data_IF_659498663537
#
_entry.id   IF_659498663537
#
_cell.length_a   1.000
_cell.length_b   1.000
_cell.length_c   1.000
_cell.angle_alpha   90.00
_cell.angle_beta   90.00
_cell.angle_gamma   90.00
#
_symmetry.space_group_name_H-M   'P 1'
#
loop_
_entity.id
_entity.type
_entity.pdbx_description
1 polymer ?
#
# COMPACT_ATOMS: atom_id res chain seq x y z
N UNK A 1 -51.74 -22.07 2.65
CA UNK A 1 -50.61 -22.09 1.12
C UNK A 1 -49.87 -20.47 1.79
N UNK A 2 -48.52 -20.43 1.69
CA UNK A 2 -47.66 -19.01 2.62
C UNK A 2 -47.77 -18.29 0.87
N UNK A 3 -48.49 -17.43 1.42
CA UNK A 3 -48.41 -16.18 -0.36
C UNK A 3 -47.35 -15.26 0.29
N UNK A 4 -46.14 -15.92 -0.84
CA UNK A 4 -44.91 -15.47 -1.16
C UNK A 4 -45.00 -14.45 -1.90
N UNK A 5 -45.94 -14.58 -2.91
CA UNK A 5 -45.79 -13.77 -4.28
C UNK A 5 -46.50 -12.21 -3.96
N UNK A 6 -47.53 -12.22 -2.82
CA UNK A 6 -48.37 -10.63 -2.03
C UNK A 6 -47.42 -10.06 -1.59
N UNK A 7 -46.69 -11.08 -0.91
CA UNK A 7 -45.73 -10.44 0.50
C UNK A 7 -44.37 -9.86 -0.17
N UNK A 8 -43.59 -10.13 -1.77
CA UNK A 8 -42.75 -10.04 -2.82
C UNK A 8 -41.90 -8.38 -1.56
N UNK A 9 -42.87 -6.80 -2.02
CA UNK A 9 -42.40 -5.75 -1.56
C UNK A 9 -41.83 -5.86 0.51
N UNK A 10 -42.21 -6.58 0.99
CA UNK A 10 -42.13 -6.40 2.56
C UNK A 10 -40.38 -7.13 2.31
N UNK A 11 -40.29 -8.19 1.55
CA UNK A 11 -38.91 -9.52 1.57
C UNK A 11 -37.95 -8.52 1.05
N UNK A 12 -38.29 -8.00 -0.17
CA UNK A 12 -37.15 -6.66 -0.47
C UNK A 12 -37.05 -5.47 0.13
N UNK A 13 -38.29 -4.98 0.59
CA UNK A 13 -37.69 -3.78 2.31
C UNK A 13 -36.63 -4.41 3.40
N UNK A 14 -37.03 -6.17 3.66
CA UNK A 14 -36.28 -6.51 4.63
C UNK A 14 -34.24 -6.23 4.10
N UNK A 15 -34.41 -7.03 3.11
CA UNK A 15 -33.42 -7.16 1.89
C UNK A 15 -32.74 -5.91 1.98
N UNK A 16 -33.14 -4.70 1.79
CA UNK A 16 -32.52 -3.39 1.41
C UNK A 16 -32.21 -2.87 2.68
N UNK A 17 -33.01 -3.29 4.06
CA UNK A 17 -32.70 -2.55 4.81
C UNK A 17 -31.09 -3.28 5.67
N UNK A 18 -30.73 -4.36 5.03
CA UNK A 18 -29.59 -5.27 5.22
C UNK A 18 -28.56 -4.97 4.50
N UNK A 19 -29.25 -5.08 2.77
CA UNK A 19 -27.67 -4.48 2.07
C UNK A 19 -27.40 -3.44 2.12
N UNK A 20 -28.38 -2.01 2.66
CA UNK A 20 -27.90 -1.14 1.91
C UNK A 20 -27.11 -0.59 3.01
N UNK A 21 -27.10 -0.45 4.62
CA UNK A 21 -26.09 -0.52 6.08
C UNK A 21 -24.59 -1.44 5.42
N UNK A 22 -24.72 -2.43 4.76
CA UNK A 22 -23.86 -3.61 4.75
C UNK A 22 -22.78 -2.43 3.30
N UNK A 23 -23.32 -2.15 2.41
CA UNK A 23 -23.08 -1.60 0.89
C UNK A 23 -22.52 -0.33 1.90
N UNK A 24 -22.83 0.49 2.47
CA UNK A 24 -22.32 1.88 2.84
C UNK A 24 -21.78 1.61 3.73
N UNK A 25 -21.09 0.99 4.55
CA UNK A 25 -20.42 -0.17 5.22
C UNK A 25 -18.66 -0.09 4.27
N UNK A 26 -19.42 -0.30 3.36
CA UNK A 26 -18.11 -0.88 2.10
C UNK A 26 -17.74 0.52 1.34
N UNK A 27 -18.45 0.94 0.89
CA UNK A 27 -18.02 2.06 0.02
C UNK A 27 -17.58 3.61 0.69
N UNK A 28 -18.44 4.20 2.12
CA UNK A 28 -18.03 5.10 2.66
C UNK A 28 -17.28 4.96 4.04
N UNK A 29 -15.98 5.39 4.69
CA UNK A 29 -15.48 5.34 5.67
C UNK A 29 -16.47 5.03 6.74
N UNK A 30 -16.51 3.90 7.71
CA UNK A 30 -18.19 4.50 8.52
C UNK A 30 -17.60 5.19 9.97
N UNK A 31 -17.22 6.63 10.03
CA UNK A 31 -17.15 7.40 10.93
C UNK A 31 -18.04 7.10 11.60
N UNK A 32 -18.63 5.96 12.26
CA UNK A 32 -19.97 6.09 13.26
C UNK A 32 -19.63 4.89 14.23
N UNK A 33 -18.25 3.60 14.25
CA UNK A 33 -17.83 3.06 15.02
C UNK A 33 -16.64 2.64 15.36
N UNK A 34 -15.51 2.88 14.03
CA UNK A 34 -14.34 3.02 14.80
C UNK A 34 -13.39 3.96 13.29
N UNK A 35 -11.98 4.74 14.34
CA UNK A 35 -11.88 5.67 13.93
C UNK A 35 -10.81 5.65 12.74
N UNK A 36 -11.13 3.98 12.08
CA UNK A 36 -10.13 3.66 10.92
C UNK A 36 -10.92 2.84 10.00
N UNK A 37 -11.55 2.70 9.23
CA UNK A 37 -11.48 1.39 8.32
C UNK A 37 -12.69 2.07 6.91
N UNK A 38 -12.10 2.83 5.69
CA UNK A 38 -12.72 2.01 4.47
C UNK A 38 -11.95 1.08 3.77
N UNK A 39 -12.14 0.41 2.61
CA UNK A 39 -11.96 -0.34 2.04
C UNK A 39 -10.56 -0.22 1.61
N UNK A 40 -9.21 -0.30 2.04
CA UNK A 40 -8.14 0.15 1.75
C UNK A 40 -7.56 -1.19 1.43
N UNK A 41 -7.93 -0.45 -0.35
CA UNK A 41 -7.17 -1.75 -1.41
C UNK A 41 -5.63 -1.90 -1.62
N UNK A 42 -5.73 -3.12 -1.45
CA UNK A 42 -4.25 -3.50 -1.12
C UNK A 42 -3.29 -3.56 -2.45
N UNK A 43 -2.44 -3.54 -1.62
CA UNK A 43 -1.04 -3.33 -2.71
C UNK A 43 -1.21 -3.81 -4.39
N UNK A 44 -1.77 -5.27 -4.38
CA UNK A 44 -2.50 -5.76 -5.93
C UNK A 44 -3.27 -5.00 -6.09
N UNK A 45 -3.85 -3.99 -5.70
CA UNK A 45 -5.23 -2.88 -7.06
C UNK A 45 -4.59 -1.94 -7.14
N UNK A 46 -3.18 -1.23 -5.84
CA UNK A 46 -2.77 0.05 -5.67
C UNK A 46 -1.92 0.43 -6.69
N UNK A 47 -1.24 -0.18 -7.29
CA UNK A 47 0.26 -0.33 -8.07
C UNK A 47 1.29 -0.27 -6.87
N UNK A 48 2.23 -0.51 -7.02
CA UNK A 48 3.23 -0.88 -6.29
C UNK A 48 4.61 -0.75 -6.50
N UNK A 49 5.56 -0.08 -6.15
CA UNK A 49 7.07 -0.91 -6.16
C UNK A 49 7.38 -1.44 -4.59
N UNK A 50 8.49 -2.11 -5.20
CA UNK A 50 9.02 -3.05 -4.09
C UNK A 50 10.47 -3.27 -4.19
N UNK A 51 10.75 -2.97 -2.80
CA UNK A 51 12.17 -2.65 -2.93
C UNK A 51 12.99 -3.97 -2.00
N UNK A 52 14.08 -4.98 -2.10
CA UNK A 52 14.67 -5.65 -1.55
C UNK A 52 15.86 -4.64 -1.26
N UNK A 53 16.33 -4.02 -0.09
CA UNK A 53 17.53 -3.53 -0.19
C UNK A 53 18.49 -4.40 1.11
N UNK A 54 19.88 -4.60 1.39
CA UNK A 54 20.80 -4.75 2.19
C UNK A 54 21.81 -3.52 2.58
N UNK A 55 21.88 -3.27 3.96
CA UNK A 55 22.39 -2.15 4.12
C UNK A 55 24.32 -3.27 4.71
N UNK A 56 24.89 -2.25 4.85
CA UNK A 56 26.16 -2.83 6.13
C UNK A 56 26.48 -2.26 7.27
N UNK A 57 25.89 -1.21 8.04
CA UNK A 57 25.85 -0.83 9.32
C UNK A 57 24.42 -1.48 9.19
N UNK A 58 24.37 -1.07 11.06
CA UNK A 58 23.28 -1.62 11.84
C UNK A 58 22.04 -0.75 11.55
N UNK A 59 21.05 -0.69 10.90
CA UNK A 59 20.09 -0.11 10.44
C UNK A 59 19.13 -0.43 11.17
N UNK A 60 18.01 0.08 11.32
CA UNK A 60 16.46 -0.34 11.98
C UNK A 60 15.91 0.30 11.42
N UNK A 61 14.46 -0.71 11.04
CA UNK A 61 13.20 -0.34 10.35
C UNK A 61 12.68 1.28 10.28
N UNK A 62 12.96 1.98 11.80
CA UNK A 62 12.58 2.62 12.10
C UNK A 62 13.40 4.13 11.02
N UNK A 63 14.69 3.52 11.04
CA UNK A 63 15.59 4.73 10.78
C UNK A 63 15.25 4.95 8.96
N UNK A 64 15.16 3.43 8.56
CA UNK A 64 14.85 3.46 6.90
C UNK A 64 13.22 4.16 6.76
N UNK A 65 12.29 3.71 7.45
CA UNK A 65 11.21 4.78 7.71
C UNK A 65 11.14 6.04 7.65
N UNK A 66 12.15 6.80 8.76
CA UNK A 66 12.11 8.33 8.46
C UNK A 66 12.91 8.63 7.27
N UNK A 67 13.85 7.98 6.76
CA UNK A 67 14.46 8.27 5.67
C UNK A 67 13.02 8.70 3.93
N UNK A 68 12.60 7.64 4.22
CA UNK A 68 11.30 7.42 3.01
C UNK A 68 10.61 8.58 3.06
N UNK A 69 9.74 8.52 4.52
CA UNK A 69 9.21 9.72 4.86
C UNK A 69 9.64 11.38 4.45
N UNK A 70 11.22 11.53 4.45
CA UNK A 70 11.39 12.57 4.24
C UNK A 70 11.30 12.84 2.38
N UNK A 71 11.85 11.79 2.25
CA UNK A 71 11.27 11.63 0.32
C UNK A 71 10.31 11.40 0.02
N UNK A 72 9.19 11.53 0.76
CA UNK A 72 7.58 12.03 0.48
C UNK A 72 7.04 10.71 0.78
N UNK A 73 7.25 9.58 0.95
CA UNK A 73 6.61 7.92 1.15
C UNK A 73 6.64 7.75 2.42
N UNK A 74 5.61 8.54 2.91
CA UNK A 74 5.12 8.35 4.04
C UNK A 74 3.99 7.01 4.25
N UNK A 75 3.96 6.55 3.03
CA UNK A 75 2.95 4.99 3.12
C UNK A 75 4.02 4.05 2.91
N UNK A 76 5.55 4.24 2.96
CA UNK A 76 5.99 3.13 2.77
C UNK A 76 6.27 2.28 3.87
N UNK A 77 6.22 0.87 3.70
CA UNK A 77 6.03 -0.26 4.59
C UNK A 77 7.30 -0.66 4.70
N UNK A 78 8.12 -0.87 5.71
CA UNK A 78 9.64 -1.16 5.84
C UNK A 78 9.04 -2.69 6.48
N UNK A 79 9.32 -3.90 6.17
CA UNK A 79 9.48 -4.73 7.13
C UNK A 79 11.05 -5.43 7.21
N UNK A 80 11.52 -5.54 7.98
CA UNK A 80 13.31 -6.48 8.08
C UNK A 80 13.01 -8.19 7.50
N UNK A 81 13.80 -8.57 6.91
CA UNK A 81 13.53 -10.18 6.48
C UNK A 81 14.78 -10.70 7.04
N UNK A 82 15.69 -10.06 7.26
CA UNK A 82 17.38 -10.71 7.67
C UNK A 82 18.22 -9.78 8.55
N UNK A 83 19.27 -9.83 8.70
CA UNK A 83 19.98 -9.38 9.90
C UNK A 83 20.00 -8.08 9.41
N UNK A 84 20.14 -7.64 8.15
CA UNK A 84 20.45 -6.45 7.82
C UNK A 84 19.94 -6.20 6.59
N UNK A 85 18.53 -7.01 5.92
CA UNK A 85 18.00 -6.74 4.33
C UNK A 85 16.74 -6.58 5.12
N UNK A 86 16.51 -5.26 4.21
CA UNK A 86 14.71 -5.08 4.27
C UNK A 86 13.89 -4.97 3.10
N UNK A 87 12.52 -5.67 3.22
CA UNK A 87 11.58 -5.55 2.52
C UNK A 87 11.32 -3.73 2.61
N UNK A 88 11.18 -2.86 1.21
CA UNK A 88 10.47 -1.82 1.50
C UNK A 88 9.21 -1.85 0.15
N UNK A 89 8.24 -1.00 0.90
CA UNK A 89 7.23 -1.63 0.15
C UNK A 89 6.03 -0.04 -0.22
N UNK A 90 6.41 0.37 -1.24
CA UNK A 90 5.88 1.63 -1.52
C UNK A 90 4.89 2.00 -2.59
N UNK A 91 4.09 3.02 -3.01
CA UNK A 91 3.31 3.19 -4.46
C UNK A 91 4.21 2.86 -5.20
N UNK A 92 4.09 3.12 -6.70
CA UNK A 92 4.62 3.29 -7.65
C UNK A 92 5.71 4.06 -7.90
N UNK A 93 6.68 3.79 -7.95
CA UNK A 93 7.94 4.88 -8.02
C UNK A 93 7.83 5.36 -9.36
N UNK A 94 7.94 7.08 -9.99
CA UNK A 94 7.71 7.34 -10.85
C UNK A 94 9.10 7.05 -11.53
N UNK A 95 9.37 6.69 -12.58
CA UNK A 95 10.27 6.37 -14.17
C UNK A 95 10.92 7.78 -14.26
N UNK A 96 11.89 8.19 -14.67
CA UNK A 96 12.67 9.21 -15.25
C UNK A 96 12.05 9.61 -16.30
N UNK A 97 11.69 11.12 -16.12
CA UNK A 97 10.72 11.89 -17.29
C UNK A 97 12.33 12.75 -18.30
N UNK A 98 12.71 11.98 -19.04
CA UNK A 98 13.91 12.93 -19.73
C UNK A 98 15.57 12.69 -19.35
N UNK A 99 16.52 13.30 -18.91
CA UNK A 99 17.69 13.50 -18.17
C UNK A 99 17.11 13.69 -16.74
N UNK A 100 16.19 13.35 -16.38
CA UNK A 100 16.26 13.45 -14.51
C UNK A 100 16.09 11.97 -13.96
N UNK A 101 16.41 11.77 -12.52
CA UNK A 101 16.27 10.92 -12.19
C UNK A 101 15.27 10.16 -11.64
N UNK A 102 15.58 8.90 -11.73
CA UNK A 102 14.06 8.26 -11.79
C UNK A 102 13.76 8.54 -9.58
N UNK A 103 12.55 8.54 -9.84
CA UNK A 103 12.05 8.71 -8.11
C UNK A 103 12.71 7.49 -7.07
N UNK A 104 12.78 6.07 -7.88
CA UNK A 104 13.95 4.70 -7.30
C UNK A 104 14.97 5.74 -7.33
N UNK A 105 16.17 5.95 -7.97
CA UNK A 105 17.31 6.51 -7.77
C UNK A 105 17.68 7.41 -6.98
N UNK A 106 16.68 8.60 -6.99
CA UNK A 106 16.85 9.10 -5.43
C UNK A 106 16.58 8.48 -4.38
N UNK A 107 15.60 7.64 -4.32
CA UNK A 107 15.44 6.62 -2.88
C UNK A 107 16.75 5.75 -2.52
N UNK A 108 17.69 5.33 -3.89
CA UNK A 108 18.86 4.31 -3.77
C UNK A 108 19.87 5.01 -3.42
N UNK A 109 19.74 6.67 -3.52
CA UNK A 109 21.41 7.39 -3.64
C UNK A 109 20.79 8.04 -2.45
N UNK A 110 19.88 8.32 -1.48
CA UNK A 110 19.68 8.93 0.10
C UNK A 110 19.87 7.37 0.49
N UNK A 111 19.24 6.46 0.43
CA UNK A 111 19.72 5.28 1.58
C UNK A 111 21.03 4.80 1.40
N UNK A 112 21.74 4.93 0.34
CA UNK A 112 23.36 4.75 0.56
C UNK A 112 23.61 5.80 0.64
N UNK A 113 23.45 7.25 1.12
CA UNK A 113 24.38 8.10 1.72
C UNK A 113 23.81 8.42 2.88
N UNK A 114 22.90 8.17 3.40
CA UNK A 114 22.52 8.26 5.04
C UNK A 114 22.65 6.74 5.83
N UNK A 115 22.07 5.84 5.02
CA UNK A 115 22.44 4.46 5.84
C UNK A 115 23.20 3.24 4.84
N UNK A 116 24.19 4.03 4.37
CA UNK A 116 24.86 2.93 3.81
C UNK A 116 24.82 1.53 3.10
N UNK A 117 23.55 1.94 2.21
CA UNK A 117 23.40 0.67 1.54
C UNK A 117 24.09 0.36 0.35
N UNK A 118 24.16 -1.60 0.50
CA UNK A 118 24.51 -1.73 -0.47
C UNK A 118 24.38 -1.88 -2.00
N UNK A 119 24.48 -1.36 -2.93
CA UNK A 119 24.07 -1.36 -4.15
C UNK A 119 23.94 -2.26 -4.99
N UNK A 120 24.88 -3.22 -4.77
CA UNK A 120 25.59 -4.40 -5.88
C UNK A 120 24.00 -5.37 -4.98
N UNK A 121 23.25 -5.42 -3.69
CA UNK A 121 22.12 -6.09 -3.05
C UNK A 121 20.91 -5.31 -3.16
N UNK A 122 20.58 -4.54 -3.77
CA UNK A 122 19.03 -3.75 -3.93
C UNK A 122 18.70 -5.04 -5.44
N UNK A 123 17.46 -5.24 -4.88
CA UNK A 123 16.56 -6.36 -5.97
C UNK A 123 15.20 -5.33 -6.33
N UNK A 124 14.91 -5.12 -7.04
CA UNK A 124 13.78 -3.83 -7.35
C UNK A 124 12.52 -4.77 -7.93
N UNK A 125 11.41 -5.11 -7.71
CA UNK A 125 10.66 -5.07 -8.38
C UNK A 125 9.44 -4.70 -8.24
N UNK A 126 8.69 -4.26 -9.28
CA UNK A 126 7.78 -3.40 -9.99
C UNK A 126 6.39 -3.76 -10.26
N UNK A 127 5.18 -3.54 -10.42
CA UNK A 127 4.27 -4.69 -10.69
C UNK A 127 3.33 -2.79 -11.43
N UNK A 128 3.29 -2.89 -12.92
CA UNK A 128 2.87 -1.79 -13.69
C UNK A 128 1.55 -2.14 -13.49
N UNK A 129 0.52 -1.22 -13.69
CA UNK A 129 -0.93 -1.40 -13.73
C UNK A 129 -1.44 -1.94 -15.06
N UNK A 130 -0.77 -2.30 -16.42
CA UNK A 130 -1.25 -2.30 -17.44
C UNK A 130 -1.71 -3.99 -17.80
N UNK A 131 -2.20 -4.91 -16.69
CA UNK A 131 -2.69 -5.68 -17.17
C UNK A 131 -4.19 -6.25 -16.09
N UNK A 132 -5.03 -4.99 -16.53
CA UNK A 132 -6.70 -4.72 -16.12
C UNK A 132 -7.35 -4.49 -17.58
#
# INVERSE_FOLDING_TARGET
>A
MIDIVGKRGWYFLISALIILPGLISLIVPPGWASWESGLNPGIDFTSGSVLQVSFAADVTEQHVHERMVQLGHSEALIQKTGSNTFFIRTKLLKEPVGDLLSEREVVERDLEEFLALERDKVKFDSVSPIIA
#
